data_IF_249323425117
#
_entry.id   IF_249323425117
#
_cell.length_a   1.000
_cell.length_b   1.000
_cell.length_c   1.000
_cell.angle_alpha   90.00
_cell.angle_beta   90.00
_cell.angle_gamma   90.00
#
_symmetry.space_group_name_H-M   'P 1'
#
loop_
_entity.id
_entity.type
_entity.pdbx_description
1 polymer ?
#
# COMPACT_ATOMS: atom_id res chain seq x y z
N UNK A 1 3.32 -5.25 18.23
CA UNK A 1 3.15 -4.59 17.02
C UNK A 1 3.84 -3.07 17.20
N UNK A 2 4.32 -2.55 16.55
CA UNK A 2 4.97 -1.23 16.62
C UNK A 2 4.84 -0.49 15.35
N UNK A 3 4.23 -0.72 14.16
CA UNK A 3 3.88 -0.13 12.92
C UNK A 3 3.30 -0.75 12.32
N UNK A 4 2.31 -0.26 11.42
CA UNK A 4 1.15 -0.69 10.54
C UNK A 4 1.54 -0.01 9.52
N UNK A 5 1.65 -0.39 8.33
CA UNK A 5 1.85 -0.31 6.87
C UNK A 5 -0.09 -0.57 6.09
N UNK A 6 -0.55 0.37 5.74
CA UNK A 6 -1.66 0.12 5.15
C UNK A 6 -1.64 0.80 3.55
N UNK A 7 -1.80 -0.20 2.43
CA UNK A 7 -2.48 0.24 1.73
C UNK A 7 -4.03 1.04 1.90
N UNK A 8 -4.26 2.22 0.69
CA UNK A 8 -5.31 2.78 0.74
C UNK A 8 -6.32 2.31 -0.17
N UNK A 9 -6.89 2.34 -1.41
CA UNK A 9 -8.12 1.76 -1.80
C UNK A 9 -8.59 0.68 -1.41
N UNK A 10 -10.16 0.43 -1.58
CA UNK A 10 -10.27 -1.19 -0.80
C UNK A 10 -9.37 -2.12 -0.04
N UNK A 11 -8.40 -1.27 0.62
CA UNK A 11 -7.67 -1.72 1.84
C UNK A 11 -8.61 -0.79 3.59
N UNK A 12 -8.14 0.26 3.51
CA UNK A 12 -8.56 1.01 4.58
C UNK A 12 -9.63 1.98 3.83
N UNK A 13 -9.54 2.21 2.73
CA UNK A 13 -10.97 2.88 2.21
C UNK A 13 -12.16 2.02 1.58
N UNK A 14 -13.35 2.32 2.20
CA UNK A 14 -14.52 1.29 1.47
C UNK A 14 -14.79 1.97 0.52
N UNK A 15 -13.90 2.04 -0.83
CA UNK A 15 -14.44 2.83 -1.90
C UNK A 15 -14.20 1.48 -2.81
N UNK A 16 -14.54 0.16 -2.58
CA UNK A 16 -15.25 -0.94 -3.45
C UNK A 16 -16.61 -1.23 -3.15
N UNK A 17 -16.86 -2.71 -3.78
CA UNK A 17 -18.42 -3.01 -3.70
C UNK A 17 -19.03 -3.29 -2.19
N UNK A 18 -18.33 -3.63 -1.73
CA UNK A 18 -18.44 -4.53 -0.31
C UNK A 18 -18.88 -3.09 1.24
N UNK A 19 -19.32 -4.33 1.57
CA UNK A 19 -20.02 -3.04 2.75
C UNK A 19 -18.70 -2.63 3.71
N UNK A 20 -18.50 -2.14 4.37
CA UNK A 20 -17.81 -1.60 5.71
C UNK A 20 -18.33 -1.98 6.44
N UNK A 21 -17.75 -2.67 7.39
CA UNK A 21 -18.19 -2.73 9.14
C UNK A 21 -18.15 -1.77 9.80
N UNK A 22 -19.31 -0.52 10.26
CA UNK A 22 -19.12 0.65 10.71
C UNK A 22 -18.31 1.02 12.03
N UNK A 23 -17.93 -0.05 12.51
CA UNK A 23 -17.18 0.07 13.88
C UNK A 23 -15.62 -0.07 13.79
N UNK A 24 -15.11 -0.51 12.31
CA UNK A 24 -14.51 -1.09 12.34
C UNK A 24 -12.88 -0.05 12.51
N UNK A 25 -13.07 1.24 11.47
CA UNK A 25 -12.25 2.34 11.76
C UNK A 25 -11.96 2.96 13.05
N UNK A 26 -12.98 3.46 13.43
CA UNK A 26 -13.37 4.08 15.42
C UNK A 26 -12.48 2.66 16.22
N UNK A 27 -12.46 1.59 15.98
CA UNK A 27 -11.60 0.32 16.72
C UNK A 27 -10.40 0.38 16.43
N UNK A 28 -10.15 0.54 14.90
CA UNK A 28 -8.75 0.55 14.73
C UNK A 28 -7.88 1.74 14.99
N UNK A 29 -8.12 2.90 15.04
CA UNK A 29 -8.12 4.26 15.18
C UNK A 29 -7.31 4.22 17.17
N UNK A 30 -8.44 3.46 17.77
CA UNK A 30 -8.53 3.82 19.09
C UNK A 30 -7.12 2.31 19.40
N UNK A 31 -7.23 1.23 18.82
CA UNK A 31 -6.34 0.29 18.63
C UNK A 31 -4.93 1.09 18.47
N UNK A 32 -4.66 1.98 17.67
CA UNK A 32 -3.03 2.45 16.75
C UNK A 32 -2.83 3.19 17.98
N UNK A 33 -3.73 3.81 19.06
CA UNK A 33 -3.44 4.61 19.91
C UNK A 33 -2.99 4.16 21.00
N UNK A 34 -4.22 3.14 21.78
CA UNK A 34 -3.91 2.52 22.70
C UNK A 34 -2.86 2.02 22.84
N UNK A 35 -2.12 0.85 21.94
CA UNK A 35 -0.92 0.51 22.13
C UNK A 35 0.32 0.88 21.04
N UNK A 36 0.02 2.47 21.07
CA UNK A 36 1.12 3.24 20.20
C UNK A 36 1.58 3.03 19.15
N UNK A 37 0.98 2.42 18.36
CA UNK A 37 1.55 1.94 16.77
C UNK A 37 1.52 2.88 15.89
N UNK A 38 2.39 3.09 15.06
CA UNK A 38 2.96 3.83 14.02
C UNK A 38 2.01 3.50 12.62
N UNK A 39 1.53 5.11 12.36
CA UNK A 39 0.60 4.27 11.35
C UNK A 39 1.53 5.08 10.01
N UNK A 40 1.60 4.25 8.61
CA UNK A 40 2.20 4.97 7.24
C UNK A 40 1.20 4.21 6.80
N UNK A 41 0.60 5.03 5.51
CA UNK A 41 -0.42 5.07 4.54
C UNK A 41 0.94 4.61 3.22
N UNK A 42 0.64 3.39 2.57
CA UNK A 42 1.40 3.10 1.16
C UNK A 42 0.76 2.55 0.14
N UNK A 43 0.61 3.76 -0.76
CA UNK A 43 -0.85 4.03 -1.34
C UNK A 43 0.02 4.63 -3.32
N UNK A 44 -0.61 3.92 -4.19
CA UNK A 44 -0.33 4.07 -5.41
C UNK A 44 -0.81 5.49 -5.78
N UNK A 45 -1.30 6.15 -4.90
CA UNK A 45 -1.74 7.75 -5.12
C UNK A 45 -0.62 8.22 -4.77
N UNK A 46 -0.66 9.73 -5.67
CA UNK A 46 0.39 11.31 -5.33
C UNK A 46 -0.16 11.51 -3.88
N UNK A 47 0.93 12.55 -3.20
CA UNK A 47 0.81 12.97 -2.25
C UNK A 47 -0.65 14.07 -1.66
N UNK A 48 -1.26 14.27 -2.82
CA UNK A 48 -2.36 15.68 -2.91
C UNK A 48 -3.59 14.59 -2.81
N UNK A 49 -3.69 13.73 -3.56
CA UNK A 49 -4.66 12.64 -3.93
C UNK A 49 -4.89 11.72 -2.29
N UNK A 50 -3.99 11.32 -1.86
CA UNK A 50 -3.70 10.32 -0.31
C UNK A 50 -3.94 11.88 0.87
N UNK A 51 -3.90 13.08 0.43
CA UNK A 51 -4.12 14.05 1.41
C UNK A 51 -5.87 14.28 1.31
N UNK A 52 -6.40 14.42 0.25
CA UNK A 52 -7.84 14.53 -0.53
C UNK A 52 -8.32 13.45 0.72
N UNK A 53 -7.87 12.11 0.47
CA UNK A 53 -8.68 10.92 0.98
C UNK A 53 -8.39 10.93 2.27
N UNK A 54 -7.85 11.23 2.85
CA UNK A 54 -7.44 11.71 4.42
C UNK A 54 -8.66 12.55 4.85
N UNK A 55 -8.93 13.48 4.17
CA UNK A 55 -10.02 14.53 4.45
C UNK A 55 -11.47 14.09 4.12
N UNK A 56 -11.39 13.94 3.05
CA UNK A 56 -13.02 12.81 2.40
C UNK A 56 -13.64 11.87 3.33
N UNK A 57 -12.45 11.03 3.68
CA UNK A 57 -12.91 9.84 4.80
C UNK A 57 -12.67 9.83 5.93
N UNK A 58 -12.49 11.25 6.54
CA UNK A 58 -12.18 11.19 7.74
C UNK A 58 -10.77 10.20 8.45
N UNK A 59 -9.82 9.90 7.80
CA UNK A 59 -8.99 9.13 7.92
C UNK A 59 -7.97 9.61 9.31
N UNK A 60 -7.26 9.00 10.13
CA UNK A 60 -6.50 9.67 11.19
C UNK A 60 -5.47 10.09 10.64
N UNK A 61 -4.83 11.22 10.70
CA UNK A 61 -3.35 11.33 9.96
C UNK A 61 -2.54 10.36 10.49
N UNK A 62 -1.37 9.93 9.48
CA UNK A 62 -0.63 9.32 9.41
C UNK A 62 0.65 9.83 10.16
N UNK A 63 1.91 8.82 10.28
CA UNK A 63 3.23 9.18 10.67
C UNK A 63 4.11 9.33 9.40
N UNK A 64 3.60 8.86 8.35
CA UNK A 64 4.30 8.24 7.50
C UNK A 64 3.37 8.19 6.18
N UNK A 65 3.37 9.08 4.74
CA UNK A 65 3.00 8.69 3.76
C UNK A 65 3.56 8.32 2.89
N UNK A 66 3.65 6.92 2.33
CA UNK A 66 4.40 6.59 1.45
C UNK A 66 2.95 6.47 -0.57
N UNK A 67 3.99 7.41 -1.08
CA UNK A 67 3.41 7.44 -2.49
C UNK A 67 3.37 7.10 -3.57
N UNK A 68 2.65 7.05 -4.77
CA UNK A 68 3.66 6.76 -5.84
C UNK A 68 4.01 5.52 -6.31
N UNK A 69 3.15 4.68 -5.61
CA UNK A 69 3.60 3.04 -5.64
C UNK A 69 4.52 2.23 -4.92
N UNK A 70 5.41 3.51 -3.76
CA UNK A 70 6.58 3.35 -3.22
C UNK A 70 7.72 4.17 -4.03
N UNK A 71 7.15 5.10 -4.55
CA UNK A 71 8.57 6.11 -5.12
C UNK A 71 8.72 7.06 -4.03
N UNK A 72 7.56 7.69 -3.68
CA UNK A 72 7.82 8.57 -2.42
C UNK A 72 7.74 8.39 -1.32
N UNK A 73 8.69 8.76 -0.29
CA UNK A 73 8.03 8.85 1.13
C UNK A 73 8.13 9.91 1.68
N UNK A 74 7.07 10.88 2.53
CA UNK A 74 7.19 11.42 3.38
C UNK A 74 7.04 11.91 4.46
N UNK A 75 7.37 12.21 5.14
CA UNK A 75 7.50 12.44 6.63
C UNK A 75 6.76 14.13 7.02
N UNK A 76 6.41 14.00 8.44
CA UNK A 76 6.14 15.25 8.70
C UNK A 76 6.73 16.36 9.27
N UNK A 77 7.06 17.05 8.69
CA UNK A 77 7.81 18.09 8.88
C UNK A 77 7.23 20.10 9.31
N UNK A 78 7.64 20.20 10.31
CA UNK A 78 6.72 21.74 10.61
C UNK A 78 5.62 22.24 9.86
N UNK A 79 4.75 21.13 10.24
CA UNK A 79 3.29 20.78 9.70
C UNK A 79 3.11 20.93 7.86
N UNK A 80 4.08 20.56 7.60
CA UNK A 80 4.26 19.85 5.79
C UNK A 80 4.35 18.50 5.90
N UNK A 81 4.26 18.27 4.95
CA UNK A 81 4.87 17.00 4.27
C UNK A 81 6.26 17.19 3.14
N UNK A 82 7.23 16.65 4.06
CA UNK A 82 8.73 16.54 3.31
C UNK A 82 9.13 15.34 2.82
N UNK A 83 8.92 14.92 1.53
CA UNK A 83 9.78 13.98 0.87
C UNK A 83 10.92 13.54 1.18
N UNK A 84 11.39 12.41 1.91
CA UNK A 84 12.72 11.59 2.04
C UNK A 84 14.01 11.67 0.89
N UNK A 85 14.62 13.10 1.16
CA UNK A 85 16.11 12.77 0.08
C UNK A 85 16.90 11.33 0.72
N UNK A 86 16.41 10.97 1.64
CA UNK A 86 17.61 9.40 1.92
C UNK A 86 17.05 8.67 0.90
N UNK A 87 15.53 8.35 0.97
CA UNK A 87 14.51 7.56 0.26
C UNK A 87 15.50 7.89 -1.09
N UNK A 88 14.94 8.97 -1.55
CA UNK A 88 15.25 9.62 -3.41
C UNK A 88 16.58 8.50 -3.72
N UNK A 89 18.04 9.30 -2.71
CA UNK A 89 18.94 9.07 -2.91
C UNK A 89 19.35 7.16 -2.93
N UNK A 90 18.74 6.40 -2.14
CA UNK A 90 18.76 5.26 -2.23
C UNK A 90 18.51 4.47 -3.52
N UNK A 91 17.26 4.96 -3.92
CA UNK A 91 16.67 4.00 -4.95
C UNK A 91 17.39 5.02 -6.06
N UNK A 92 17.56 6.00 -5.79
CA UNK A 92 18.14 6.86 -7.64
C UNK A 92 19.39 5.65 -7.67
N UNK A 93 19.92 4.99 -7.27
CA UNK A 93 21.08 3.96 -7.64
C UNK A 93 20.66 2.69 -8.42
N UNK A 94 19.55 2.78 -8.23
CA UNK A 94 18.87 1.23 -9.47
C UNK A 94 18.84 2.58 -10.28
N UNK A 95 18.82 3.75 -10.83
CA UNK A 95 18.69 4.31 -12.16
C UNK A 95 19.86 4.32 -12.99
N UNK A 96 20.93 4.30 -11.97
CA UNK A 96 22.70 4.69 -12.74
C UNK A 96 22.78 6.19 -12.53
N UNK A 97 21.97 6.81 -11.61
CA UNK A 97 22.29 8.39 -11.89
C UNK A 97 21.20 9.01 -12.80
N UNK A 98 20.54 8.56 -13.93
CA UNK A 98 19.70 9.19 -14.63
C UNK A 98 18.31 9.36 -13.90
N UNK A 99 17.58 10.21 -14.48
CA UNK A 99 16.20 10.94 -14.07
C UNK A 99 15.58 10.63 -14.93
N UNK A 100 13.91 10.66 -14.95
CA UNK A 100 12.66 10.39 -14.97
C UNK A 100 12.45 10.79 -16.73
N UNK A 101 13.43 11.94 -17.05
CA UNK A 101 13.78 13.13 -18.29
C UNK A 101 14.58 12.24 -19.19
N UNK A 102 15.63 11.51 -18.65
CA UNK A 102 16.65 10.56 -19.16
C UNK A 102 15.91 9.11 -19.78
N UNK A 103 15.34 8.79 -18.58
CA UNK A 103 14.32 7.43 -19.13
C UNK A 103 13.20 7.65 -20.30
N UNK A 104 12.74 8.60 -20.19
CA UNK A 104 11.38 9.29 -20.89
C UNK A 104 12.45 9.38 -22.49
N UNK A 105 13.82 9.76 -22.51
CA UNK A 105 14.33 9.88 -24.11
C UNK A 105 15.07 8.03 -24.17
N UNK A 106 15.12 7.65 -23.25
CA UNK A 106 15.84 6.36 -23.90
C UNK A 106 14.19 5.23 -24.23
N UNK A 107 13.28 5.66 -24.00
CA UNK A 107 12.25 4.88 -24.14
C UNK A 107 11.15 5.72 -25.19
N UNK A 108 11.50 6.54 -25.91
CA UNK A 108 10.81 7.01 -27.09
C UNK A 108 10.77 6.70 -28.44
N UNK A 109 11.27 5.94 -28.53
CA UNK A 109 11.44 4.67 -29.75
C UNK A 109 10.83 4.01 -29.36
N UNK A 110 10.37 3.15 -28.08
CA UNK A 110 9.72 2.48 -28.08
C UNK A 110 8.00 2.55 -28.13
N UNK A 111 7.29 1.69 -29.62
CA UNK A 111 6.45 2.04 -30.14
C UNK A 111 5.34 1.48 -29.15
N UNK A 112 3.85 2.00 -29.36
CA UNK A 112 2.92 2.36 -28.42
C UNK A 112 2.90 2.77 -27.27
N UNK A 113 3.89 3.47 -26.60
CA UNK A 113 3.77 4.30 -25.30
C UNK A 113 3.47 5.49 -25.87
N UNK A 114 2.74 6.21 -24.96
CA UNK A 114 2.74 7.65 -24.77
C UNK A 114 2.70 8.31 -23.57
N UNK A 115 3.38 9.10 -23.50
CA UNK A 115 3.61 9.53 -21.89
C UNK A 115 2.38 10.66 -21.32
N UNK A 116 2.47 9.94 -20.37
CA UNK A 116 1.29 10.60 -19.09
C UNK A 116 1.68 12.20 -18.73
N UNK A 117 0.36 12.66 -18.29
CA UNK A 117 0.70 14.32 -18.01
C UNK A 117 2.06 14.25 -17.09
N UNK A 118 1.96 15.65 -17.34
CA UNK A 118 3.44 15.84 -16.09
C UNK A 118 3.15 15.85 -14.82
N UNK A 119 1.79 15.84 -14.51
CA UNK A 119 1.39 15.92 -12.87
C UNK A 119 1.72 14.39 -12.61
N UNK A 120 1.83 13.32 -13.50
CA UNK A 120 2.01 11.44 -13.32
C UNK A 120 3.16 11.09 -13.25
N UNK A 121 4.51 12.37 -13.35
CA UNK A 121 6.13 12.28 -14.02
C UNK A 121 6.20 12.67 -12.04
N UNK A 122 7.44 12.52 -12.22
CA UNK A 122 8.68 12.48 -11.39
C UNK A 122 10.18 12.46 -11.36
N UNK A 123 10.69 12.96 -10.74
CA UNK A 123 12.47 12.56 -10.79
C UNK A 123 12.56 11.11 -11.18
N UNK A 124 12.18 10.61 -10.53
CA UNK A 124 12.23 8.93 -10.40
C UNK A 124 10.89 8.04 -10.31
N UNK A 125 9.98 8.59 -11.77
CA UNK A 125 8.69 7.67 -12.02
C UNK A 125 8.72 8.24 -13.30
N UNK A 126 8.56 7.24 -14.54
CA UNK A 126 8.19 8.06 -15.77
C UNK A 126 6.93 6.81 -15.92
N UNK A 127 5.75 7.89 -16.43
CA UNK A 127 4.55 6.85 -16.73
C UNK A 127 3.89 7.43 -17.96
N UNK A 128 3.74 6.53 -18.66
CA UNK A 128 3.33 5.97 -20.04
C UNK A 128 1.81 5.91 -20.27
N UNK A 129 0.69 5.84 -21.26
CA UNK A 129 -0.39 5.20 -21.68
C UNK A 129 0.09 3.96 -22.64
N UNK A 130 -0.34 2.96 -22.89
CA UNK A 130 -0.28 2.33 -24.25
C UNK A 130 -2.13 1.94 -24.30
N UNK A 131 -2.05 0.70 -25.70
CA UNK A 131 -3.41 0.45 -25.93
C UNK A 131 -3.63 -0.76 -25.05
N UNK A 132 -5.30 -1.18 -24.90
CA UNK A 132 -5.54 -1.94 -24.09
C UNK A 132 -5.06 -3.04 -24.98
N UNK A 133 -4.74 -3.40 -25.98
CA UNK A 133 -5.06 -4.61 -27.12
C UNK A 133 -3.29 -5.10 -27.34
N UNK A 134 -2.76 -3.73 -26.56
CA UNK A 134 -1.21 -4.08 -26.82
C UNK A 134 -0.89 -6.07 -26.02
N UNK A 135 0.20 -6.50 -26.60
CA UNK A 135 0.63 -7.86 -26.19
C UNK A 135 2.13 -7.29 -25.04
N UNK A 136 1.81 -7.13 -23.81
CA UNK A 136 1.71 -6.78 -22.36
C UNK A 136 3.55 -7.45 -22.37
N UNK A 137 3.55 -8.80 -22.76
CA UNK A 137 5.29 -9.52 -22.28
C UNK A 137 6.13 -9.09 -23.35
N UNK A 138 5.47 -8.78 -24.94
CA UNK A 138 6.23 -8.06 -25.53
C UNK A 138 6.48 -6.70 -25.67
N UNK A 139 5.63 -5.29 -24.83
CA UNK A 139 6.06 -4.35 -24.50
C UNK A 139 7.13 -4.54 -23.60
N UNK A 140 6.64 -5.14 -22.08
CA UNK A 140 7.62 -4.56 -21.66
C UNK A 140 9.20 -5.89 -21.54
N UNK A 141 9.17 -6.43 -22.51
CA UNK A 141 10.59 -7.03 -22.93
C UNK A 141 10.88 -5.67 -24.05
N UNK A 142 11.06 -5.42 -24.29
CA UNK A 142 11.05 -3.79 -25.49
C UNK A 142 11.60 -2.84 -24.44
N UNK A 143 10.69 -2.69 -23.92
CA UNK A 143 11.28 -1.53 -22.50
C UNK A 143 12.16 -2.36 -21.67
N UNK A 144 12.27 -3.21 -21.11
CA UNK A 144 13.30 -3.60 -20.51
C UNK A 144 14.60 -3.75 -21.42
N UNK A 145 14.57 -4.24 -22.54
CA UNK A 145 16.36 -4.22 -23.38
C UNK A 145 16.72 -2.65 -23.72
N UNK A 146 15.68 -1.62 -23.42
CA UNK A 146 16.29 -0.41 -23.48
C UNK A 146 16.34 -0.06 -22.51
N UNK A 147 16.12 -0.07 -21.20
CA UNK A 147 16.83 0.20 -20.30
C UNK A 147 17.78 -0.85 -19.49
N UNK A 148 18.31 -2.14 -20.40
CA UNK A 148 19.54 -2.48 -20.25
C UNK A 148 20.59 -1.94 -20.86
N UNK A 149 20.13 -0.99 -21.89
CA UNK A 149 21.13 -0.49 -22.59
C UNK A 149 22.27 0.50 -21.63
N UNK A 150 21.41 1.09 -20.73
CA UNK A 150 22.13 2.17 -19.84
C UNK A 150 21.77 1.44 -18.34
N UNK A 151 21.91 -0.17 -18.12
CA UNK A 151 22.16 -0.29 -17.22
C UNK A 151 21.17 0.12 -16.06
N UNK A 152 20.40 0.36 -16.30
CA UNK A 152 19.24 0.77 -15.62
C UNK A 152 18.02 -0.53 -15.02
N UNK A 153 18.06 -0.52 -13.63
CA UNK A 153 17.83 -1.37 -12.85
C UNK A 153 15.96 -0.95 -12.24
N UNK A 154 15.04 -1.36 -13.12
CA UNK A 154 13.47 -1.08 -13.03
C UNK A 154 12.51 -1.60 -13.09
N UNK A 155 11.90 -1.42 -11.77
CA UNK A 155 10.30 -2.27 -11.71
C UNK A 155 9.30 -1.38 -12.73
N UNK A 156 8.84 -2.34 -13.45
CA UNK A 156 7.37 -1.74 -14.52
C UNK A 156 6.46 -2.40 -13.62
N UNK A 157 5.51 -1.27 -13.37
CA UNK A 157 4.14 -1.31 -13.46
C UNK A 157 3.12 -1.47 -14.31
N UNK A 158 2.57 -2.55 -14.65
CA UNK A 158 1.46 -2.00 -15.86
C UNK A 158 -0.03 -2.82 -14.70
N UNK A 159 -1.33 -1.78 -15.39
CA UNK A 159 -2.19 -1.74 -15.15
C UNK A 159 -3.23 -0.95 -15.53
N UNK A 160 -4.61 -1.00 -15.77
CA UNK A 160 -5.36 -0.66 -16.58
C UNK A 160 -6.22 0.92 -15.93
N UNK A 161 -6.49 1.61 -16.81
CA UNK A 161 -7.37 2.55 -16.71
C UNK A 161 -8.94 1.90 -17.58
N UNK A 162 -9.62 1.61 -17.10
CA UNK A 162 -11.30 1.06 -18.13
C UNK A 162 -12.19 2.15 -18.41
N UNK A 163 -11.69 3.32 -17.36
CA UNK A 163 -12.31 4.28 -17.92
C UNK A 163 -12.21 5.70 -18.95
N UNK A 164 -10.95 5.31 -19.01
CA UNK A 164 -10.29 6.08 -20.13
C UNK A 164 -10.14 4.69 -21.00
N UNK A 165 -10.33 3.61 -21.40
CA UNK A 165 -10.27 2.57 -22.32
C UNK A 165 -8.26 2.39 -22.55
N UNK A 166 -7.43 2.93 -21.84
CA UNK A 166 -6.28 2.27 -21.67
C UNK A 166 -5.03 1.88 -21.11
N UNK A 167 -4.08 1.24 -21.48
CA UNK A 167 -3.37 0.45 -20.68
C UNK A 167 -2.62 1.62 -19.75
N UNK A 168 -2.28 1.45 -18.25
CA UNK A 168 -0.69 2.15 -17.49
C UNK A 168 0.56 1.63 -17.33
N UNK A 169 1.42 2.42 -17.53
CA UNK A 169 2.93 2.00 -17.47
C UNK A 169 3.68 3.07 -16.52
N UNK A 170 3.99 2.69 -15.09
CA UNK A 170 5.03 3.10 -14.36
C UNK A 170 5.98 2.12 -14.75
N UNK A 171 6.99 3.06 -15.08
CA UNK A 171 8.81 3.09 -14.78
C UNK A 171 9.45 3.80 -13.62
N UNK A 172 9.52 2.92 -12.68
CA UNK A 172 9.84 3.33 -11.83
C UNK A 172 11.60 2.31 -11.10
N UNK A 173 12.70 2.66 -9.98
CA UNK A 173 13.77 2.19 -9.74
C UNK A 173 12.99 0.39 -9.15
N UNK A 174 13.91 -0.22 -9.33
CA UNK A 174 14.12 -1.25 -8.70
C UNK A 174 13.09 -1.85 -7.42
N UNK A 175 14.11 -0.93 -6.58
CA UNK A 175 13.51 -0.93 -4.99
C UNK A 175 12.06 0.31 -4.86
N UNK A 176 11.73 0.99 -5.52
CA UNK A 176 10.71 1.74 -5.38
C UNK A 176 8.92 1.53 -5.08
N UNK A 177 9.08 -0.20 -4.73
CA UNK A 177 8.20 -0.42 -4.54
C UNK A 177 7.67 -0.20 -2.86
N UNK A 178 5.73 -0.56 -3.12
CA UNK A 178 5.67 -0.95 -1.47
C UNK A 178 6.68 -1.64 -0.76
N UNK A 179 6.55 -2.99 -0.85
CA UNK A 179 7.57 -3.82 -0.34
C UNK A 179 8.60 -2.90 0.54
N UNK A 180 9.48 -2.44 -0.86
CA UNK A 180 11.00 -1.66 -0.63
C UNK A 180 11.16 -0.38 -0.03
N UNK A 181 9.93 0.13 -0.03
CA UNK A 181 9.24 1.66 1.14
C UNK A 181 8.90 1.19 2.57
N UNK A 182 8.39 -0.15 2.76
CA UNK A 182 8.13 0.02 3.73
C UNK A 182 9.18 -0.98 4.72
N UNK A 183 10.19 -2.03 3.77
CA UNK A 183 11.68 -2.16 4.75
C UNK A 183 12.01 -0.85 4.82
N UNK A 184 12.22 0.51 4.06
CA UNK A 184 12.80 1.19 4.23
C UNK A 184 12.27 2.02 5.63
N UNK A 185 11.00 2.00 5.66
CA UNK A 185 10.27 3.00 6.96
C UNK A 185 10.68 1.97 7.78
N UNK A 186 10.49 0.98 8.13
CA UNK A 186 10.99 0.00 9.35
C UNK A 186 12.26 0.03 10.16
N UNK A 187 13.25 0.41 8.70
CA UNK A 187 14.72 0.24 9.16
C UNK A 187 15.15 1.31 9.65
N UNK A 188 14.74 3.00 8.88
CA UNK A 188 14.64 4.22 9.56
C UNK A 188 14.06 4.27 11.21
N UNK A 189 12.59 3.79 11.25
CA UNK A 189 12.23 3.75 12.66
C UNK A 189 12.87 2.81 13.55
N UNK A 190 13.72 1.74 13.28
CA UNK A 190 14.12 0.55 14.58
C UNK A 190 12.87 -0.14 14.56
N UNK A 191 11.96 -1.04 13.79
CA UNK A 191 10.95 -1.37 14.06
C UNK A 191 11.58 -2.81 13.35
N UNK A 192 11.36 -3.85 14.25
CA UNK A 192 11.50 -5.12 13.52
C UNK A 192 10.48 -5.96 12.66
N UNK A 193 10.58 -6.77 12.33
CA UNK A 193 10.23 -7.59 11.25
C UNK A 193 8.71 -7.82 11.91
N UNK A 194 8.85 -8.90 12.92
CA UNK A 194 7.86 -9.63 14.03
C UNK A 194 7.11 -8.16 13.97
N UNK A 195 7.51 -7.15 14.66
CA UNK A 195 6.28 -5.91 15.08
C UNK A 195 6.22 -4.74 14.03
N UNK A 196 6.02 -5.26 12.47
CA UNK A 196 5.63 -4.52 11.49
C UNK A 196 4.52 -5.77 11.11
N UNK A 197 2.86 -4.45 10.77
CA UNK A 197 2.02 -5.54 10.03
C UNK A 197 2.20 -4.50 8.55
N UNK A 198 1.75 -5.55 7.32
CA UNK A 198 1.62 -4.67 6.33
C UNK A 198 -0.04 -5.32 5.96
N UNK A 199 -1.01 -4.13 5.66
CA UNK A 199 -2.37 -4.82 5.03
C UNK A 199 -2.76 -4.48 3.41
N UNK A 200 -3.45 -4.99 2.29
CA UNK A 200 -3.55 -4.61 1.30
C UNK A 200 -4.55 -5.44 0.99
N UNK A 201 -4.83 -5.62 -0.57
CA UNK A 201 -6.18 -6.09 -1.33
C UNK A 201 -6.09 -6.42 -2.42
N UNK A 202 -4.66 -6.25 -3.21
CA UNK A 202 -4.76 -6.22 -4.41
C UNK A 202 -3.18 -6.23 -4.87
N UNK A 203 -2.75 -6.61 -6.21
CA UNK A 203 -2.00 -7.58 -6.89
C UNK A 203 -0.62 -7.03 -6.75
N UNK A 204 -0.61 -5.17 -6.32
CA UNK A 204 0.05 -4.33 -6.39
C UNK A 204 0.96 -4.43 -4.64
N UNK A 205 0.03 -5.04 -3.93
CA UNK A 205 0.49 -5.46 -2.71
C UNK A 205 1.21 -6.91 -2.44
N UNK A 206 0.99 -7.80 -3.20
CA UNK A 206 1.51 -8.95 -3.46
C UNK A 206 2.90 -9.31 -2.79
N UNK A 207 3.46 -8.86 -3.30
CA UNK A 207 5.13 -8.51 -3.01
C UNK A 207 5.40 -7.95 -1.07
N UNK A 208 4.46 -6.89 -1.06
CA UNK A 208 4.73 -6.37 0.28
C UNK A 208 4.35 -7.32 1.75
N UNK A 209 2.74 -8.06 1.47
CA UNK A 209 2.07 -9.41 1.42
C UNK A 209 2.78 -10.20 2.13
N UNK A 210 3.81 -11.12 1.01
CA UNK A 210 4.74 -11.95 1.31
C UNK A 210 6.15 -12.01 1.53
N UNK A 211 6.35 -10.41 2.04
CA UNK A 211 7.72 -10.15 2.40
C UNK A 211 8.34 -10.64 3.51
N UNK A 212 7.77 -11.43 4.44
CA UNK A 212 7.95 -11.85 5.44
C UNK A 212 7.76 -11.03 6.63
N UNK A 213 7.32 -9.69 6.53
CA UNK A 213 6.71 -9.06 7.54
C UNK A 213 4.96 -9.70 8.19
N UNK A 214 4.72 -9.30 8.95
CA UNK A 214 3.65 -9.85 9.73
C UNK A 214 2.60 -9.31 8.17
N UNK A 215 1.72 -10.02 7.87
CA UNK A 215 0.78 -8.60 7.00
C UNK A 215 -0.94 -9.48 6.91
N UNK A 216 -1.90 -8.82 6.64
CA UNK A 216 -3.04 -8.92 6.11
C UNK A 216 -3.22 -8.78 4.64
N UNK A 217 -3.96 -9.63 4.07
CA UNK A 217 -4.82 -9.67 2.89
C UNK A 217 -6.62 -9.09 3.50
N UNK A 218 -6.66 -8.19 2.89
CA UNK A 218 -8.28 -7.82 3.80
C UNK A 218 -9.13 -8.80 3.30
N UNK A 219 -10.56 -8.80 3.51
CA UNK A 219 -11.35 -10.40 3.08
C UNK A 219 -12.15 -9.74 1.29
N UNK A 220 -12.05 -8.65 1.81
CA UNK A 220 -12.77 -8.09 -0.08
C UNK A 220 -11.24 -8.13 -1.11
N UNK A 221 -10.27 -8.39 -0.79
CA UNK A 221 -9.13 -9.07 -1.62
C UNK A 221 -9.83 -9.72 -2.98
N UNK A 222 -9.43 -9.73 -3.84
CA UNK A 222 -10.08 -10.88 -4.85
C UNK A 222 -9.45 -11.75 -4.80
N UNK A 223 -10.27 -13.22 -5.86
CA UNK A 223 -10.07 -14.28 -6.03
C UNK A 223 -8.46 -14.39 -6.23
N UNK A 224 -8.21 -13.66 -7.58
CA UNK A 224 -6.51 -13.91 -7.97
C UNK A 224 -5.60 -13.73 -7.32
N UNK A 225 -5.70 -12.13 -6.83
CA UNK A 225 -5.04 -11.42 -5.72
C UNK A 225 -4.51 -12.94 -4.33
N UNK A 226 -5.53 -13.52 -3.55
CA UNK A 226 -5.24 -14.12 -2.71
C UNK A 226 -4.91 -15.65 -3.27
N UNK A 227 -5.16 -16.22 -4.12
CA UNK A 227 -4.58 -16.79 -5.06
C UNK A 227 -2.94 -16.58 -4.99
N UNK A 228 -2.24 -15.84 -5.41
CA UNK A 228 -1.12 -15.48 -5.64
C UNK A 228 -0.23 -15.62 -4.38
N UNK A 229 -1.09 -15.13 -3.39
CA UNK A 229 -0.43 -14.30 -1.98
C UNK A 229 -0.34 -16.26 -1.44
N UNK A 230 -1.08 -16.78 -1.87
CA UNK A 230 -1.13 -18.08 -1.13
C UNK A 230 0.43 -18.94 -1.82
N UNK A 231 0.19 -18.84 -3.00
CA UNK A 231 1.84 -19.20 -3.86
C UNK A 231 2.89 -19.19 -3.58
N UNK A 232 3.10 -17.52 -3.51
CA UNK A 232 4.30 -17.18 -3.18
C UNK A 232 4.77 -17.12 -1.70
N UNK A 233 3.67 -16.63 -1.09
CA UNK A 233 3.82 -17.20 0.14
C UNK A 233 4.89 -18.73 0.95
N UNK A 234 4.16 -19.63 -0.10
CA UNK A 234 4.36 -20.70 0.07
C UNK A 234 6.13 -21.19 -0.64
N UNK A 235 6.19 -20.42 -1.65
CA UNK A 235 7.55 -20.29 -2.67
C UNK A 235 8.69 -19.98 -1.84
N UNK A 236 8.47 -18.45 -1.02
CA UNK A 236 9.54 -18.04 -0.10
C UNK A 236 9.22 -18.03 1.22
N UNK A 237 8.58 -19.22 2.01
CA UNK A 237 8.79 -19.68 3.00
C UNK A 237 8.02 -18.67 4.31
N UNK A 238 7.03 -17.73 3.75
CA UNK A 238 6.81 -16.85 4.56
C UNK A 238 5.37 -17.06 4.60
N UNK A 239 4.48 -18.24 4.87
CA UNK A 239 2.99 -18.40 5.03
C UNK A 239 2.94 -17.97 6.58
N UNK A 240 3.65 -18.35 7.38
CA UNK A 240 3.15 -18.23 8.81
C UNK A 240 3.39 -16.61 9.42
N UNK A 241 3.77 -15.76 8.22
CA UNK A 241 3.71 -14.10 8.57
C UNK A 241 2.73 -13.84 7.68
N UNK A 242 1.63 -14.67 6.61
CA UNK A 242 0.81 -14.11 6.00
C UNK A 242 -0.73 -14.66 6.07
N UNK A 243 -0.87 -13.41 6.83
CA UNK A 243 -3.10 -14.07 7.20
C UNK A 243 -3.48 -13.25 6.06
N UNK A 244 -5.17 -14.52 5.92
CA UNK A 244 -6.02 -14.20 4.47
C UNK A 244 -7.18 -13.28 5.51
N UNK A 245 -7.51 -12.22 5.73
CA UNK A 245 -9.29 -11.85 6.46
C UNK A 245 -10.54 -12.55 6.00
N UNK A 246 -11.19 -13.35 6.83
CA UNK A 246 -12.27 -13.70 6.52
C UNK A 246 -13.29 -13.34 6.93
N UNK A 247 -13.33 -12.72 7.78
CA UNK A 247 -14.26 -12.00 8.89
C UNK A 247 -14.76 -12.74 10.19
N UNK A 248 -15.81 -12.48 10.93
CA UNK A 248 -16.03 -13.05 11.83
C UNK A 248 -15.22 -12.79 13.43
N UNK A 249 -14.81 -11.30 12.99
CA UNK A 249 -14.38 -11.30 14.48
C UNK A 249 -15.08 -10.33 14.86
N UNK A 250 -15.25 -10.78 16.56
CA UNK A 250 -16.44 -10.11 17.52
C UNK A 250 -16.11 -9.46 17.98
N UNK A 251 -17.23 -8.05 18.64
CA UNK A 251 -16.54 -7.30 19.28
C UNK A 251 -17.69 -7.69 20.77
N UNK A 252 -17.54 -6.44 21.35
CA UNK A 252 -18.39 -6.55 22.62
C UNK A 252 -19.97 -5.94 22.22
N UNK A 253 -21.17 -6.09 22.75
CA UNK A 253 -22.05 -5.91 22.32
C UNK A 253 -22.85 -6.95 21.18
N UNK A 254 -22.30 -7.78 21.28
CA UNK A 254 -22.57 -9.09 19.72
C UNK A 254 -22.26 -8.62 18.81
N UNK A 255 -21.92 -7.64 18.32
CA UNK A 255 -21.33 -7.62 16.81
C UNK A 255 -20.06 -8.05 16.15
N UNK A 256 -20.11 -8.69 14.93
CA UNK A 256 -19.23 -9.57 14.41
C UNK A 256 -18.77 -8.69 13.06
N UNK A 257 -17.52 -8.19 12.83
CA UNK A 257 -16.94 -7.24 11.93
C UNK A 257 -16.57 -8.11 10.52
N UNK A 258 -16.93 -7.84 9.52
CA UNK A 258 -17.28 -8.41 8.00
C UNK A 258 -15.80 -9.02 7.62
N UNK A 259 -14.58 -8.70 8.05
CA UNK A 259 -13.13 -8.59 7.67
C UNK A 259 -12.96 -7.69 6.46
N UNK A 260 -14.06 -6.81 6.05
CA UNK A 260 -13.42 -5.92 4.98
C UNK A 260 -12.67 -4.50 5.49
N UNK A 261 -11.69 -4.34 4.74
CA UNK A 261 -11.53 -2.76 4.80
C UNK A 261 -10.76 -2.53 6.37
N UNK A 262 -11.06 -1.77 6.75
CA UNK A 262 -10.24 -1.41 8.33
C UNK A 262 -11.01 -2.62 9.21
N UNK A 263 -11.91 -3.01 8.75
CA UNK A 263 -12.27 -4.86 9.87
C UNK A 263 -10.98 -6.01 9.71
N UNK A 264 -10.80 -5.69 8.19
CA UNK A 264 -9.31 -7.02 7.66
C UNK A 264 -8.43 -6.77 8.50
N UNK A 265 -8.37 -5.74 8.62
CA UNK A 265 -7.07 -4.87 9.53
C UNK A 265 -6.75 -5.38 10.66
N UNK A 266 -8.17 -4.68 11.49
CA UNK A 266 -8.43 -5.05 12.99
C UNK A 266 -7.95 -7.22 13.18
N UNK A 267 -8.81 -7.27 12.09
CA UNK A 267 -8.39 -9.09 12.31
C UNK A 267 -7.08 -9.87 12.39
N UNK A 268 -6.23 -9.11 11.09
CA UNK A 268 -5.00 -9.43 11.04
C UNK A 268 -3.66 -8.64 12.47
N UNK A 269 -4.30 -7.67 12.90
CA UNK A 269 -4.00 -7.41 14.18
C UNK A 269 -4.10 -8.51 15.19
N UNK A 270 -5.30 -8.98 15.48
CA UNK A 270 -5.72 -10.15 16.48
C UNK A 270 -4.87 -11.28 16.07
N UNK A 271 -4.83 -11.89 14.45
CA UNK A 271 -4.35 -12.73 14.63
C UNK A 271 -2.56 -12.86 14.62
N UNK A 272 -2.08 -11.78 15.10
CA UNK A 272 -0.80 -11.47 15.11
C UNK A 272 -0.36 -10.95 16.53
N UNK A 273 -1.41 -10.93 17.59
CA UNK A 273 -1.50 -10.16 18.53
C UNK A 273 -2.81 -10.48 19.39
N UNK A 274 -2.74 -11.99 19.58
CA UNK A 274 -3.92 -12.29 19.76
C UNK A 274 -4.69 -12.03 21.58
N UNK A 275 -3.79 -11.38 22.05
CA UNK A 275 -3.97 -10.86 23.62
C UNK A 275 -4.77 -9.50 23.26
N UNK A 276 -4.64 -8.61 22.07
CA UNK A 276 -5.36 -7.90 21.87
C UNK A 276 -7.06 -8.08 21.51
N UNK A 277 -7.14 -9.07 21.82
CA UNK A 277 -8.71 -9.32 21.22
C UNK A 277 -9.70 -9.38 22.47
N UNK A 278 -8.80 -8.97 23.92
CA UNK A 278 -9.37 -8.87 24.99
C UNK A 278 -10.37 -7.33 25.42
N UNK A 279 -9.53 -6.47 24.23
CA UNK A 279 -9.41 -4.98 24.26
C UNK A 279 -10.97 -4.73 23.87
N UNK A 280 -11.06 -5.84 22.29
CA UNK A 280 -12.50 -5.54 21.41
C UNK A 280 -13.18 -6.40 22.52
N UNK A 281 -13.52 -6.94 22.89
CA UNK A 281 -14.52 -8.05 23.99
C UNK A 281 -14.76 -6.59 25.02
N UNK A 282 -13.96 -5.63 25.36
CA UNK A 282 -14.45 -5.35 26.91
C UNK A 282 -15.32 -3.70 26.58
N UNK A 283 -16.62 -3.72 26.74
CA UNK A 283 -17.46 -2.36 26.58
C UNK A 283 -16.77 -1.42 26.83
N UNK A 284 -16.19 -1.24 28.20
CA UNK A 284 -16.14 0.26 28.35
C UNK A 284 -14.82 0.71 26.92
N UNK A 285 -13.79 0.02 27.03
CA UNK A 285 -12.90 -0.38 25.95
C UNK A 285 -13.49 0.41 24.52
N UNK A 286 -14.65 -0.60 23.91
CA UNK A 286 -15.53 0.00 22.88
C UNK A 286 -15.81 1.37 23.11
N UNK A 287 -16.83 1.44 24.22
CA UNK A 287 -17.08 2.87 24.51
C UNK A 287 -16.10 3.44 24.17
N UNK A 288 -15.20 3.40 24.82
CA UNK A 288 -14.14 5.17 24.66
C UNK A 288 -13.65 5.33 23.12
N UNK A 289 -13.31 3.88 22.52
CA UNK A 289 -13.34 4.26 21.32
C UNK A 289 -14.36 5.23 20.19
N UNK A 290 -15.52 4.80 20.87
CA UNK A 290 -16.52 5.56 20.27
C UNK A 290 -17.03 6.50 20.09
N UNK A 291 -16.68 7.29 21.70
CA UNK A 291 -16.42 8.55 22.40
C UNK A 291 -15.21 9.22 21.71
N UNK A 292 -14.38 8.84 21.65
CA UNK A 292 -13.23 9.26 20.81
C UNK A 292 -12.98 9.84 18.67
N UNK A 293 -13.50 8.60 18.68
CA UNK A 293 -13.62 8.61 17.30
C UNK A 293 -15.14 7.97 16.77
N UNK A 294 -16.07 8.89 16.58
CA UNK A 294 -17.53 8.88 16.31
C UNK A 294 -17.74 8.23 14.87
N UNK A 295 -18.77 7.74 14.59
CA UNK A 295 -18.83 7.21 13.26
C UNK A 295 -19.37 8.62 12.34
N UNK A 296 -18.81 8.12 11.04
CA UNK A 296 -18.91 8.92 10.26
C UNK A 296 -20.26 8.72 9.78
N UNK A 297 -20.95 9.56 9.76
CA UNK A 297 -22.32 9.56 9.21
C UNK A 297 -22.17 9.43 7.49
N UNK A 298 -23.27 8.16 6.91
CA UNK A 298 -23.22 8.01 5.93
C UNK A 298 -23.88 9.06 5.00
#
# INVERSE_FOLDING_TARGET
>A
MRLLCTDLDRTLLPNGEQSESALARPLLWHMLNTHDIKLAYVSGRDLGRVLDAIDEYGLQVPDIIVADVGSSIYLPEEGSWVNSETWQSSIATDWNGLTGDDIKELLNDVDGLTRQEPSRQSMLKTSYYFPLDTDRALLRKRVENELQTKQVNASLVMSDDLEKQVGLLDVLPRQATKSGAVSFIRAMLGVAQADTLFAGDSGNDVAALVSGVASVAVANADADTRGAIERESVSLGTTDSTFQAVGGLNVAGNVELNGNYAAGILEGLMHFRPVWRLDLLEPAWVASALARYPLVKE
#
